data_IF_762272023073
#
_entry.id   IF_762272023073
#
_cell.length_a   1.000
_cell.length_b   1.000
_cell.length_c   1.000
_cell.angle_alpha   90.00
_cell.angle_beta   90.00
_cell.angle_gamma   90.00
#
_symmetry.space_group_name_H-M   'P 1'
#
loop_
_entity.id
_entity.type
_entity.pdbx_description
1 polymer ?
#
# COMPACT_ATOMS: atom_id res chain seq x y z
N UNK A 1 60.92 -63.11 -15.17
CA UNK A 1 59.95 -62.27 -15.30
C UNK A 1 59.32 -61.96 -13.78
N UNK A 2 58.92 -60.65 -13.80
CA UNK A 2 58.58 -59.78 -12.41
C UNK A 2 57.22 -59.54 -12.78
N UNK A 3 55.50 -60.15 -11.75
CA UNK A 3 54.54 -59.58 -12.53
C UNK A 3 54.25 -58.39 -11.46
N UNK A 4 54.00 -57.19 -11.96
CA UNK A 4 53.11 -55.97 -10.93
C UNK A 4 52.09 -56.16 -10.66
N UNK A 5 51.68 -56.52 -9.38
CA UNK A 5 50.14 -56.29 -8.88
C UNK A 5 49.54 -54.78 -8.24
N UNK A 6 48.82 -53.54 -9.19
CA UNK A 6 48.73 -52.79 -8.16
C UNK A 6 47.30 -52.92 -7.11
N UNK A 7 47.40 -52.53 -5.99
CA UNK A 7 46.60 -53.14 -5.12
C UNK A 7 46.09 -51.56 -4.80
N UNK A 8 44.98 -50.97 -5.42
CA UNK A 8 43.94 -49.54 -5.50
C UNK A 8 43.31 -49.24 -3.99
N UNK A 9 43.84 -49.00 -2.85
CA UNK A 9 42.63 -48.81 -1.29
C UNK A 9 41.89 -47.88 -1.61
N UNK A 10 41.04 -47.53 -2.86
CA UNK A 10 39.68 -46.52 -2.29
C UNK A 10 39.28 -46.43 -1.48
N UNK A 11 39.73 -45.66 -0.06
CA UNK A 11 38.94 -45.52 1.25
C UNK A 11 37.98 -44.99 0.95
N UNK A 12 36.73 -45.78 0.88
CA UNK A 12 35.02 -45.03 1.18
C UNK A 12 34.90 -43.82 2.32
N UNK A 13 35.34 -42.81 2.34
CA UNK A 13 34.73 -42.09 2.85
C UNK A 13 32.82 -41.65 3.16
N UNK A 14 32.44 -42.86 4.30
CA UNK A 14 31.00 -42.86 4.87
C UNK A 14 30.52 -41.61 4.88
N UNK A 15 30.15 -40.67 4.47
CA UNK A 15 29.10 -39.44 4.79
C UNK A 15 28.16 -39.90 5.76
N UNK A 16 28.25 -39.53 7.25
CA UNK A 16 26.95 -39.77 7.45
C UNK A 16 25.67 -38.93 7.09
N UNK A 17 24.24 -39.50 6.88
CA UNK A 17 23.40 -38.41 6.83
C UNK A 17 23.06 -37.45 7.55
N UNK A 18 22.98 -36.01 6.86
CA UNK A 18 22.48 -34.81 7.77
C UNK A 18 21.33 -34.80 8.83
N UNK A 19 21.21 -34.32 9.68
CA UNK A 19 20.13 -34.56 10.65
C UNK A 19 18.86 -33.53 9.84
N UNK A 20 17.54 -34.26 10.43
CA UNK A 20 16.40 -33.81 9.46
C UNK A 20 16.27 -31.93 10.13
N UNK A 21 15.63 -31.13 9.13
CA UNK A 21 15.69 -30.06 9.51
C UNK A 21 14.35 -29.93 10.47
N UNK A 22 14.96 -28.85 11.75
CA UNK A 22 13.67 -28.66 12.30
C UNK A 22 11.98 -28.47 12.54
N UNK A 23 10.85 -29.12 13.25
CA UNK A 23 10.02 -28.68 13.17
C UNK A 23 9.65 -27.32 12.47
N UNK A 24 8.76 -26.62 11.75
CA UNK A 24 8.47 -24.97 11.39
C UNK A 24 7.95 -24.38 12.97
N UNK A 25 8.09 -23.24 13.51
CA UNK A 25 7.64 -23.01 14.86
C UNK A 25 5.96 -22.81 14.70
N UNK A 26 5.04 -22.77 15.60
CA UNK A 26 3.83 -22.97 16.02
C UNK A 26 2.99 -22.09 15.43
N UNK A 27 1.80 -21.84 14.46
CA UNK A 27 1.13 -21.27 14.04
C UNK A 27 1.07 -19.51 15.03
N UNK A 28 1.01 -18.34 15.35
CA UNK A 28 0.55 -17.83 16.06
C UNK A 28 -0.83 -17.95 16.68
N UNK A 29 -1.32 -17.25 17.86
CA UNK A 29 -2.60 -17.36 18.68
C UNK A 29 -3.37 -16.65 18.00
N UNK A 30 -4.72 -17.07 17.83
CA UNK A 30 -5.74 -16.48 17.38
C UNK A 30 -5.96 -14.91 18.11
N UNK A 31 -5.97 -14.18 17.47
CA UNK A 31 -6.61 -12.64 18.18
C UNK A 31 -7.25 -13.16 19.47
N UNK A 32 -7.02 -12.80 20.15
CA UNK A 32 -7.73 -12.41 21.56
C UNK A 32 -9.21 -11.36 21.22
N UNK A 33 -10.16 -12.21 21.40
CA UNK A 33 -11.59 -11.30 21.39
C UNK A 33 -11.22 -9.83 21.90
N UNK A 34 -11.14 -9.42 21.07
CA UNK A 34 -11.43 -7.50 21.80
C UNK A 34 -12.49 -7.27 22.36
N UNK A 35 -13.13 -7.19 23.67
CA UNK A 35 -13.98 -6.50 24.33
C UNK A 35 -14.45 -4.68 23.77
N UNK A 36 -15.97 -5.05 23.26
CA UNK A 36 -16.25 -4.00 22.56
C UNK A 36 -15.91 -2.78 23.25
N UNK A 37 -15.60 -1.34 23.35
CA UNK A 37 -15.66 -0.27 24.31
C UNK A 37 -17.08 -0.30 24.21
N UNK A 38 -17.56 0.68 25.05
CA UNK A 38 -19.03 0.63 25.22
C UNK A 38 -19.49 1.88 24.55
N UNK A 39 -20.88 1.74 23.65
CA UNK A 39 -21.62 2.67 22.73
C UNK A 39 -21.44 3.62 23.51
N UNK A 40 -20.77 4.75 22.72
CA UNK A 40 -21.25 6.32 23.15
C UNK A 40 -22.24 6.83 22.13
N UNK A 41 -23.89 7.38 23.11
CA UNK A 41 -24.59 8.02 22.68
C UNK A 41 -24.04 9.11 22.02
N UNK A 42 -24.64 9.92 20.62
CA UNK A 42 -24.67 10.92 20.49
C UNK A 42 -25.40 12.37 21.28
N UNK A 43 -24.95 13.46 21.09
CA UNK A 43 -25.58 14.31 21.21
C UNK A 43 -26.68 15.00 20.19
N UNK A 44 -27.79 15.37 20.16
CA UNK A 44 -28.67 15.97 18.94
C UNK A 44 -28.09 16.90 18.63
N UNK A 45 -28.44 17.29 17.52
CA UNK A 45 -27.72 18.82 16.17
C UNK A 45 -28.68 20.07 17.06
N UNK A 46 -28.33 21.17 17.39
CA UNK A 46 -28.88 21.84 17.44
C UNK A 46 -28.68 22.97 16.25
N UNK A 47 -30.09 22.92 15.15
CA UNK A 47 -30.02 24.49 14.01
C UNK A 47 -29.45 25.95 14.30
N UNK A 48 -28.61 25.90 13.78
CA UNK A 48 -28.50 27.78 13.26
C UNK A 48 -28.89 27.97 12.14
N UNK A 49 -29.50 28.97 11.81
CA UNK A 49 -30.25 29.96 10.82
C UNK A 49 -29.56 30.39 9.90
N UNK A 50 -29.87 30.62 8.35
CA UNK A 50 -28.91 31.05 7.49
C UNK A 50 -29.51 32.53 7.91
N UNK A 51 -28.41 33.40 7.42
CA UNK A 51 -28.34 34.71 6.79
C UNK A 51 -28.03 35.36 5.80
N UNK A 52 -28.55 35.46 4.62
CA UNK A 52 -28.12 35.96 3.52
C UNK A 52 -27.58 37.30 3.30
N UNK A 53 -26.67 37.59 2.79
CA UNK A 53 -26.55 39.28 2.54
C UNK A 53 -25.15 38.68 1.18
N UNK A 54 -25.28 39.68 0.33
CA UNK A 54 -24.72 39.50 -0.79
C UNK A 54 -23.15 40.61 -1.13
N UNK A 55 -22.33 39.68 -2.22
CA UNK A 55 -21.61 40.68 -2.65
C UNK A 55 -20.08 40.81 -1.99
N UNK A 56 -19.04 40.02 -2.41
CA UNK A 56 -17.69 40.61 -2.86
C UNK A 56 -16.89 39.49 -3.09
N UNK A 57 -16.31 39.72 -4.51
CA UNK A 57 -15.43 39.23 -5.20
C UNK A 57 -13.89 39.70 -4.61
N UNK A 58 -13.60 38.59 -4.20
CA UNK A 58 -11.85 38.50 -3.67
C UNK A 58 -10.72 37.55 -4.23
N UNK A 59 -9.69 38.09 -4.57
CA UNK A 59 -8.56 37.52 -4.95
C UNK A 59 -7.84 36.62 -4.32
N UNK A 60 -7.81 35.82 -3.70
CA UNK A 60 -6.84 34.79 -2.57
C UNK A 60 -5.12 34.63 -3.67
N UNK A 61 -4.80 35.85 -3.44
CA UNK A 61 -3.31 36.02 -3.57
C UNK A 61 -2.38 35.00 -2.22
N UNK A 62 -1.59 33.99 -2.87
CA UNK A 62 -0.85 33.55 -2.50
C UNK A 62 0.14 34.10 -0.95
N UNK A 63 0.48 34.10 0.08
CA UNK A 63 1.28 35.05 0.12
C UNK A 63 2.41 34.68 0.41
N UNK A 64 3.46 35.05 -0.13
CA UNK A 64 5.26 34.48 -0.43
C UNK A 64 5.78 35.29 1.08
N UNK A 65 6.18 34.78 2.20
CA UNK A 65 7.06 34.90 2.76
C UNK A 65 8.90 34.33 2.79
N UNK A 66 9.74 35.43 2.79
CA UNK A 66 10.76 34.56 2.28
C UNK A 66 12.04 35.32 3.11
N UNK A 67 12.68 34.42 3.99
CA UNK A 67 13.91 34.90 4.65
C UNK A 67 15.21 34.03 4.96
N UNK A 68 15.94 34.10 4.41
CA UNK A 68 17.40 32.96 4.15
C UNK A 68 18.27 33.45 5.26
N UNK A 69 18.89 32.34 5.66
CA UNK A 69 20.60 32.12 5.41
C UNK A 69 21.15 30.65 5.32
N UNK A 70 22.28 30.98 4.38
CA UNK A 70 22.82 29.84 4.28
C UNK A 70 24.43 29.33 5.09
N UNK A 71 24.57 28.65 5.12
CA UNK A 71 25.09 27.17 4.49
C UNK A 71 24.71 25.72 4.63
N UNK A 72 25.26 24.64 4.42
CA UNK A 72 25.88 24.16 3.80
C UNK A 72 25.82 22.61 2.78
N UNK A 73 26.44 22.16 2.04
CA UNK A 73 26.32 21.06 1.17
C UNK A 73 26.19 19.68 1.96
N UNK A 74 25.06 18.78 1.30
CA UNK A 74 25.29 17.59 0.59
C UNK A 74 24.69 18.11 -0.81
N UNK A 75 25.75 16.95 -1.52
CA UNK A 75 25.28 16.84 -2.78
C UNK A 75 24.60 15.60 -3.21
N UNK A 76 23.14 15.47 -3.78
CA UNK A 76 22.47 14.58 -4.10
C UNK A 76 21.75 14.54 -5.76
N UNK A 77 21.59 14.26 -6.74
CA UNK A 77 21.53 14.69 -7.74
C UNK A 77 19.86 15.29 -8.12
N UNK A 78 19.53 15.84 -8.86
CA UNK A 78 17.93 16.25 -9.17
C UNK A 78 17.51 15.15 -9.74
N UNK A 79 17.38 14.21 -9.23
CA UNK A 79 16.63 13.06 -9.99
C UNK A 79 15.12 13.38 -9.58
N UNK A 80 14.11 14.10 -10.58
CA UNK A 80 12.95 14.03 -10.73
C UNK A 80 11.80 13.03 -9.86
N UNK A 81 12.19 12.60 -8.84
CA UNK A 81 11.28 11.44 -8.00
C UNK A 81 10.00 11.33 -8.51
N UNK A 82 9.44 10.61 -9.38
CA UNK A 82 7.73 10.32 -9.54
C UNK A 82 6.88 9.95 -8.27
N UNK A 83 5.80 10.47 -8.02
CA UNK A 83 4.74 10.65 -7.55
C UNK A 83 4.93 9.18 -6.29
N UNK A 84 5.41 9.66 -4.66
CA UNK A 84 4.88 8.95 -4.14
C UNK A 84 3.17 7.87 -3.47
N UNK A 85 4.01 6.79 -4.14
CA UNK A 85 2.66 5.82 -3.91
C UNK A 85 3.00 5.43 -2.64
N UNK A 86 0.95 4.76 -2.53
CA UNK A 86 0.94 3.38 -1.24
C UNK A 86 0.29 2.48 -1.91
N UNK A 87 0.11 1.23 -1.49
CA UNK A 87 -0.62 0.39 -1.74
C UNK A 87 -1.08 -0.74 -0.57
N UNK A 88 -2.59 -0.09 -0.60
CA UNK A 88 -3.22 -1.12 0.80
C UNK A 88 -3.78 -2.01 0.16
N UNK A 89 -3.89 -3.06 0.93
CA UNK A 89 -4.32 -4.65 -0.04
C UNK A 89 -5.01 -5.77 1.48
N UNK A 90 -5.62 -6.76 1.42
CA UNK A 90 -5.36 -7.43 1.96
C UNK A 90 -4.56 -8.94 1.68
N UNK A 91 -4.21 -9.31 2.54
CA UNK A 91 -2.62 -10.31 2.58
C UNK A 91 -2.88 -11.15 1.40
N UNK A 92 -4.20 -11.47 1.47
CA UNK A 92 -4.50 -13.16 0.48
C UNK A 92 -4.14 -12.49 -1.11
N UNK A 93 -3.72 -11.31 -1.53
CA UNK A 93 -3.62 -10.73 -2.25
C UNK A 93 -2.28 -10.13 -2.75
N UNK A 94 -1.66 -10.32 -1.83
CA UNK A 94 0.05 -9.90 -1.61
C UNK A 94 0.67 -10.20 -3.03
N UNK A 95 -0.04 -11.48 -3.94
CA UNK A 95 1.23 -11.82 -5.06
C UNK A 95 0.55 -10.77 -6.22
N UNK A 96 -0.64 -10.29 -6.29
CA UNK A 96 -0.40 -9.05 -7.29
C UNK A 96 -0.49 -8.09 -7.24
N UNK A 97 -0.31 -7.58 -5.66
CA UNK A 97 0.07 -6.44 -4.98
C UNK A 97 1.66 -6.32 -5.63
N UNK A 98 2.01 -7.50 -5.17
CA UNK A 98 3.75 -7.38 -4.85
C UNK A 98 4.03 -7.35 -6.57
N UNK A 99 3.13 -8.10 -7.78
CA UNK A 99 3.81 -7.87 -9.21
C UNK A 99 3.48 -6.17 -9.92
N UNK A 100 2.52 -5.63 -9.15
CA UNK A 100 2.34 -4.42 -9.20
C UNK A 100 3.40 -3.30 -8.96
N UNK A 101 3.73 -3.69 -7.16
CA UNK A 101 4.55 -2.23 -6.68
C UNK A 101 6.27 -2.99 -7.90
N UNK A 102 6.52 -4.17 -7.80
CA UNK A 102 7.78 -4.72 -8.60
C UNK A 102 8.05 -4.02 -9.72
N UNK A 103 6.88 -3.87 -10.75
CA UNK A 103 6.75 -2.91 -11.94
C UNK A 103 7.04 -1.50 -11.97
N UNK A 104 5.87 -0.63 -10.85
CA UNK A 104 5.69 0.79 -10.28
C UNK A 104 7.47 1.05 -10.10
N UNK A 105 7.91 0.18 -9.10
CA UNK A 105 9.33 0.56 -8.52
C UNK A 105 10.50 0.31 -10.04
N UNK A 106 10.57 -0.50 -10.80
CA UNK A 106 11.13 -0.39 -11.56
C UNK A 106 11.04 0.92 -12.93
N UNK A 107 9.64 1.55 -12.98
CA UNK A 107 9.43 2.47 -13.75
C UNK A 107 9.77 3.82 -12.72
N UNK A 108 9.94 3.91 -11.90
CA UNK A 108 10.97 4.87 -11.00
C UNK A 108 10.00 5.55 -10.22
N UNK A 109 9.08 4.48 -9.91
CA UNK A 109 8.28 5.57 -8.33
C UNK A 109 8.55 4.42 -7.65
N UNK A 110 8.29 5.84 -5.65
CA UNK A 110 9.01 5.72 -4.99
C UNK A 110 7.68 5.24 -3.99
N UNK A 111 7.62 3.62 -3.47
CA UNK A 111 6.37 3.24 -3.42
C UNK A 111 6.31 2.61 -1.78
N UNK A 112 5.50 2.71 -0.57
CA UNK A 112 5.13 2.17 0.55
C UNK A 112 3.92 0.99 -0.30
N UNK A 113 4.79 0.06 0.20
CA UNK A 113 4.60 -1.16 0.07
C UNK A 113 4.27 -2.09 1.59
N UNK A 114 3.25 -2.56 2.13
CA UNK A 114 3.89 -3.54 3.38
C UNK A 114 4.15 -5.03 3.25
N UNK A 115 5.27 -5.17 3.24
CA UNK A 115 5.77 -6.41 3.15
C UNK A 115 6.01 -6.87 4.84
N UNK A 116 5.37 -7.47 5.38
CA UNK A 116 5.50 -7.82 6.63
C UNK A 116 6.71 -8.37 7.28
N UNK A 117 7.75 -6.99 8.29
CA UNK A 117 8.37 -6.73 9.03
C UNK A 117 8.51 -5.18 10.18
N UNK A 118 6.92 -5.40 10.15
CA UNK A 118 6.61 -3.76 11.11
C UNK A 118 6.18 -4.87 12.54
N UNK A 119 7.44 -4.77 13.17
CA UNK A 119 7.69 -5.00 14.75
C UNK A 119 7.69 -3.92 15.21
N UNK A 120 6.18 -3.17 15.56
CA UNK A 120 5.85 -1.87 16.52
C UNK A 120 4.68 -1.68 16.49
N UNK A 121 3.92 -0.21 16.65
CA UNK A 121 3.29 0.38 16.39
C UNK A 121 2.90 0.22 14.89
N UNK A 122 2.43 -0.75 14.36
CA UNK A 122 1.88 -0.73 12.86
C UNK A 122 0.82 0.32 12.47
N UNK A 123 -0.05 0.91 13.41
CA UNK A 123 -0.64 1.97 13.08
C UNK A 123 0.15 3.47 12.92
N UNK A 124 1.35 3.50 13.60
CA UNK A 124 1.99 4.58 13.89
C UNK A 124 2.57 4.89 11.94
N UNK A 125 3.00 3.49 11.29
CA UNK A 125 4.44 3.56 10.62
C UNK A 125 2.91 3.56 9.31
N UNK A 126 1.86 3.05 9.13
CA UNK A 126 0.37 3.02 8.42
C UNK A 126 0.09 4.84 8.58
N UNK A 127 0.12 5.28 8.88
CA UNK A 127 -0.50 6.63 9.41
C UNK A 127 0.73 7.95 8.38
N UNK A 128 2.01 7.24 8.71
CA UNK A 128 2.98 8.05 7.96
C UNK A 128 3.18 7.74 6.61
N UNK A 129 2.71 6.36 6.18
CA UNK A 129 2.91 5.97 4.66
C UNK A 129 1.83 6.76 3.78
N UNK A 130 0.42 6.70 4.46
CA UNK A 130 -1.07 7.64 4.16
C UNK A 130 -0.34 9.02 3.68
N UNK A 131 0.25 9.91 5.09
CA UNK A 131 0.61 11.32 5.19
C UNK A 131 2.04 11.55 4.13
N UNK A 132 2.74 10.39 3.69
CA UNK A 132 3.63 10.97 2.88
C UNK A 132 3.63 10.35 1.24
N UNK A 133 2.57 9.79 0.76
CA UNK A 133 1.64 9.45 -0.50
C UNK A 133 0.85 10.46 -1.13
N UNK A 134 1.42 10.44 -2.12
CA UNK A 134 0.18 11.47 -3.05
C UNK A 134 -1.39 10.59 -3.37
N UNK A 135 -0.54 9.56 -3.80
CA UNK A 135 -2.03 8.43 -4.30
C UNK A 135 -1.58 7.50 -3.87
N UNK A 136 -3.01 6.86 -3.17
CA UNK A 136 -2.85 5.51 -2.13
C UNK A 136 -3.91 4.66 -3.08
N UNK A 137 -2.94 3.85 -4.13
CA UNK A 137 -3.68 2.02 -4.59
C UNK A 137 -4.37 1.29 -3.60
N UNK A 138 -6.09 0.71 -3.78
CA UNK A 138 -6.30 0.48 -2.97
C UNK A 138 -7.18 -1.34 -3.91
N UNK A 139 -6.78 -2.39 -3.01
CA UNK A 139 -7.35 -3.88 -3.65
C UNK A 139 -8.70 -3.97 -3.39
N UNK A 140 -9.86 -3.96 -4.06
CA UNK A 140 -10.97 -4.00 -3.96
C UNK A 140 -11.13 -5.49 -4.05
N UNK A 141 -11.58 -6.85 -3.40
CA UNK A 141 -11.86 -7.44 -2.77
C UNK A 141 -12.86 -7.83 -1.00
N UNK A 142 -13.45 -8.90 -1.11
CA UNK A 142 -14.24 -9.34 -0.01
C UNK A 142 -13.39 -8.99 1.61
N UNK A 143 -12.35 -9.68 1.02
CA UNK A 143 -11.23 -9.91 2.25
C UNK A 143 -10.93 -8.26 2.64
N UNK A 144 -10.65 -7.64 1.76
CA UNK A 144 -10.17 -6.20 2.19
C UNK A 144 -11.47 -5.57 2.55
N UNK A 145 -12.97 -5.70 2.46
CA UNK A 145 -13.94 -5.15 2.80
C UNK A 145 -14.54 -5.61 4.33
N UNK A 146 -14.07 -6.87 4.76
CA UNK A 146 -13.73 -7.17 5.94
C UNK A 146 -12.97 -6.85 6.87
N UNK A 147 -11.72 -6.23 6.37
CA UNK A 147 -10.29 -6.18 7.38
C UNK A 147 -10.50 -4.65 8.07
N UNK A 148 -10.74 -4.86 9.13
CA UNK A 148 -10.80 -3.46 9.93
C UNK A 148 -9.15 -2.48 9.66
N UNK A 149 -8.01 -3.16 9.28
CA UNK A 149 -7.11 -2.56 9.52
C UNK A 149 -6.99 -1.96 7.79
N UNK A 150 -7.71 -2.51 6.65
CA UNK A 150 -7.77 -1.99 5.72
C UNK A 150 -8.96 -0.82 5.13
N UNK A 151 -9.93 -1.11 6.18
CA UNK A 151 -10.89 0.25 6.55
C UNK A 151 -10.37 1.47 7.45
N UNK A 152 -9.62 1.07 8.48
CA UNK A 152 -8.68 2.47 8.91
C UNK A 152 -7.92 2.76 7.48
N UNK A 153 -6.94 2.50 7.24
CA UNK A 153 -6.03 2.88 6.40
C UNK A 153 -7.06 3.86 5.34
N UNK A 154 -7.87 2.83 4.38
CA UNK A 154 -8.79 3.88 2.96
C UNK A 154 -9.39 4.88 3.61
N UNK A 155 -10.12 4.98 5.06
CA UNK A 155 -11.23 6.32 5.80
C UNK A 155 -9.84 7.19 5.71
N UNK A 156 -8.55 6.93 6.12
CA UNK A 156 -7.59 7.93 6.71
C UNK A 156 -6.79 8.57 5.80
N UNK A 157 -7.12 7.87 4.96
CA UNK A 157 -6.53 7.98 2.98
C UNK A 157 -7.13 9.47 2.45
N UNK A 158 -8.91 9.05 3.30
CA UNK A 158 -9.84 9.85 2.58
C UNK A 158 -9.99 11.38 3.34
N UNK A 159 -9.80 10.74 4.49
CA UNK A 159 -9.90 12.00 5.45
C UNK A 159 -8.32 12.89 5.36
N UNK A 160 -7.45 12.79 4.90
CA UNK A 160 -6.13 13.27 4.31
C UNK A 160 -6.37 13.79 2.82
N UNK A 161 -7.61 13.54 2.17
CA UNK A 161 -8.03 14.04 0.73
C UNK A 161 -6.67 13.31 -0.04
N UNK A 162 -6.30 12.43 0.14
CA UNK A 162 -5.63 11.18 -0.64
C UNK A 162 -5.87 11.21 -1.78
N UNK A 163 -5.46 11.21 -3.17
CA UNK A 163 -6.01 10.64 -4.43
C UNK A 163 -6.07 8.87 -4.19
N UNK A 164 -7.19 9.13 -4.63
CA UNK A 164 -7.55 7.18 -4.65
C UNK A 164 -7.64 6.28 -5.40
N UNK A 165 -7.07 5.52 -5.77
CA UNK A 165 -7.24 4.62 -7.58
C UNK A 165 -7.41 3.13 -6.91
N UNK A 166 -8.93 2.86 -6.89
CA UNK A 166 -9.47 1.70 -6.66
C UNK A 166 -8.70 0.30 -7.51
N UNK A 167 -8.20 -0.37 -6.96
CA UNK A 167 -8.02 -2.15 -7.59
C UNK A 167 -8.85 -3.23 -7.69
N UNK A 168 -9.35 -3.58 -8.74
CA UNK A 168 -10.62 -4.72 -8.41
C UNK A 168 -9.55 -6.06 -8.59
N UNK A 169 -9.12 -6.83 -7.57
CA UNK A 169 -8.41 -8.08 -7.73
C UNK A 169 -9.23 -9.24 -7.35
N UNK A 170 -10.33 -9.25 -7.27
CA UNK A 170 -11.15 -10.30 -6.81
C UNK A 170 -12.59 -10.33 -8.30
N UNK A 171 -12.87 -11.48 -9.24
CA UNK A 171 -13.77 -11.81 -10.08
C UNK A 171 -14.77 -11.52 -9.56
N UNK A 172 -15.96 -10.67 -10.34
CA UNK A 172 -17.16 -10.51 -10.57
C UNK A 172 -17.10 -9.58 -9.24
N UNK A 173 -16.48 -9.40 -8.24
CA UNK A 173 -16.13 -8.33 -6.86
C UNK A 173 -16.74 -6.76 -7.17
N UNK A 174 -18.02 -6.42 -6.64
CA UNK A 174 -18.93 -5.08 -6.65
C UNK A 174 -18.81 -4.45 -5.19
N UNK A 175 -17.89 -3.72 -5.27
CA UNK A 175 -17.81 -3.19 -3.48
C UNK A 175 -19.13 -2.67 -2.98
N UNK A 176 -19.47 -3.53 -1.66
CA UNK A 176 -20.51 -3.20 -1.07
C UNK A 176 -20.34 -2.10 0.57
N UNK A 177 -21.65 -1.46 1.15
CA UNK A 177 -21.34 -1.30 2.50
C UNK A 177 -20.54 0.29 2.52
N UNK A 178 -19.49 0.13 3.28
CA UNK A 178 -18.34 1.15 3.33
C UNK A 178 -17.06 1.36 2.38
N UNK A 179 -17.30 0.04 1.84
CA UNK A 179 -16.49 0.01 0.84
C UNK A 179 -16.91 1.01 -0.48
N UNK A 180 -18.34 0.65 -1.00
CA UNK A 180 -18.95 0.91 -2.21
C UNK A 180 -19.26 2.21 -2.34
N UNK A 181 -19.50 2.67 -0.84
CA UNK A 181 -19.44 4.51 -0.04
C UNK A 181 -18.47 5.41 -0.53
N UNK A 182 -17.01 4.38 -0.37
CA UNK A 182 -15.69 4.98 -0.25
C UNK A 182 -15.26 5.23 -1.91
N UNK A 183 -15.87 4.19 -2.56
CA UNK A 183 -15.31 3.57 -4.37
C UNK A 183 -16.49 4.15 -5.17
N UNK A 184 -18.07 4.52 -4.82
CA UNK A 184 -19.00 4.80 -5.97
C UNK A 184 -18.60 5.65 -6.94
N UNK A 185 -17.58 6.70 -6.79
CA UNK A 185 -17.15 8.10 -7.46
C UNK A 185 -15.81 7.43 -8.12
N UNK A 186 -15.15 6.80 -8.00
CA UNK A 186 -13.69 6.42 -8.93
C UNK A 186 -14.13 5.40 -9.69
N UNK A 187 -13.29 5.87 -10.72
CA UNK A 187 -12.83 4.86 -11.93
C UNK A 187 -11.99 3.63 -11.13
N UNK A 188 -12.55 2.42 -11.34
CA UNK A 188 -11.51 1.50 -10.66
C UNK A 188 -10.41 0.62 -12.50
N UNK A 189 -9.82 -0.46 -11.46
CA UNK A 189 -8.80 -1.28 -12.57
C UNK A 189 -9.06 -2.33 -12.47
N UNK A 190 -9.44 -3.24 -13.27
CA UNK A 190 -9.88 -4.07 -13.11
C UNK A 190 -8.69 -5.75 -13.92
N UNK A 191 -7.64 -5.65 -12.08
CA UNK A 191 -6.96 -7.10 -13.03
C UNK A 191 -7.06 -8.20 -12.91
N UNK A 192 -8.73 -8.15 -12.95
CA UNK A 192 -9.15 -9.96 -12.78
C UNK A 192 -9.75 -9.92 -14.22
N UNK A 193 -9.83 -8.96 -15.48
CA UNK A 193 -9.73 -9.60 -16.74
C UNK A 193 -8.81 -9.19 -17.62
N UNK A 194 -8.48 -9.79 -19.12
CA UNK A 194 -7.45 -9.03 -19.94
C UNK A 194 -6.30 -10.11 -19.47
N UNK A 195 -4.98 -9.14 -20.05
CA UNK A 195 -3.59 -9.90 -19.30
C UNK A 195 -3.15 -8.14 -18.36
N UNK A 196 -2.42 -9.10 -17.70
CA UNK A 196 -1.54 -8.29 -16.87
C UNK A 196 -0.90 -6.70 -17.36
N UNK A 197 -0.58 -6.76 -18.06
CA UNK A 197 0.27 -5.49 -18.93
C UNK A 197 -0.30 -4.86 -19.42
N UNK A 198 -1.36 -5.05 -19.98
CA UNK A 198 -2.70 -4.26 -20.33
C UNK A 198 -3.25 -3.42 -19.32
N UNK A 199 -3.45 -4.14 -18.15
CA UNK A 199 -4.44 -3.34 -17.07
C UNK A 199 -3.07 -2.39 -16.22
N UNK A 200 -1.86 -2.86 -16.53
CA UNK A 200 -0.98 -2.00 -15.68
C UNK A 200 -0.58 -0.45 -15.88
N UNK A 201 -0.77 -0.87 -17.79
CA UNK A 201 -0.56 0.63 -18.88
C UNK A 201 -1.62 1.23 -18.41
N UNK A 202 -2.90 0.55 -17.82
CA UNK A 202 -4.42 1.73 -17.65
C UNK A 202 -3.95 2.50 -16.33
N UNK A 203 -3.35 1.31 -15.43
CA UNK A 203 -2.69 1.99 -14.01
C UNK A 203 -1.99 3.34 -14.38
N UNK A 204 -1.10 2.86 -15.03
CA UNK A 204 0.18 4.18 -15.66
C UNK A 204 -0.63 5.40 -16.11
N UNK A 205 -1.80 4.89 -17.22
CA UNK A 205 -2.35 5.97 -17.31
C UNK A 205 -3.15 7.18 -16.29
N UNK A 206 -3.51 6.01 -15.59
CA UNK A 206 -4.32 7.22 -14.19
C UNK A 206 -3.66 7.74 -13.57
N UNK A 207 -2.57 6.93 -12.89
CA UNK A 207 -1.34 7.45 -11.82
C UNK A 207 -0.88 9.11 -12.74
N UNK A 208 -0.43 9.13 -13.98
CA UNK A 208 0.46 10.38 -14.74
C UNK A 208 -1.16 11.49 -15.28
N UNK A 209 -2.82 10.72 -14.87
CA UNK A 209 -3.71 11.60 -15.36
C UNK A 209 -4.02 13.42 -14.81
N UNK A 210 -3.76 13.12 -13.88
CA UNK A 210 -3.42 14.59 -12.62
C UNK A 210 -2.05 15.12 -12.74
N UNK A 211 -1.39 15.30 -13.34
CA UNK A 211 -0.20 15.73 -13.94
C UNK A 211 -0.33 17.21 -14.96
N UNK A 212 -1.73 16.85 -15.25
CA UNK A 212 -2.15 18.31 -16.62
C UNK A 212 -3.13 19.04 -15.92
N UNK A 213 -3.46 18.87 -14.84
CA UNK A 213 -4.75 19.39 -14.23
C UNK A 213 -3.89 20.53 -13.31
N UNK A 214 -3.12 21.49 -14.21
CA UNK A 214 -3.00 22.95 -13.70
C UNK A 214 -3.75 24.13 -13.76
#
# INVERSE_FOLDING_TARGET
MIAYKPTNHYRHSSCSPLPPPPPPPPPPPPPSRLTQPPSYAMPSRRSVEIAHTNTCVCLCRRPQQNQRRMTQSDQHPTSTSKQRLMISYNWDNQAICKKIYDRLRSDGYTIWFDVQNMHGCIYTAMAKAVEQSEIVLFGMTEKYRQSDNCRKELTYACKKRKRLIPLRLQEKYDPDGWLGLISAELLYIDFTKKDFDTNYQNLLKEIESDENIL
#
